data_IF_594727121899
#
_entry.id   IF_594727121899
#
_cell.length_a   1.000
_cell.length_b   1.000
_cell.length_c   1.000
_cell.angle_alpha   90.00
_cell.angle_beta   90.00
_cell.angle_gamma   90.00
#
_symmetry.space_group_name_H-M   'P 1'
#
loop_
_entity.id
_entity.type
_entity.pdbx_description
1 polymer ?
#
# COMPACT_ATOMS: atom_id res chain seq x y z
N UNK A 1 2.58 -3.51 -10.07
CA UNK A 1 1.71 -2.80 -9.30
C UNK A 1 1.41 -0.97 -9.51
N UNK A 2 0.45 -0.50 -8.47
CA UNK A 2 0.33 1.01 -8.92
C UNK A 2 1.90 1.89 -8.41
N UNK A 3 2.01 2.15 -9.54
CA UNK A 3 2.80 3.77 -8.89
C UNK A 3 1.95 4.38 -8.56
N UNK A 4 2.12 5.28 -6.82
CA UNK A 4 1.06 5.66 -6.05
C UNK A 4 1.34 7.40 -6.77
N UNK A 5 2.62 7.25 -6.65
CA UNK A 5 3.21 8.75 -7.13
C UNK A 5 2.51 9.14 -8.23
N UNK A 6 2.68 8.20 -9.06
CA UNK A 6 1.66 9.25 -10.74
C UNK A 6 0.51 9.71 -10.69
N UNK A 7 -0.32 9.41 -9.51
CA UNK A 7 -1.71 9.54 -9.59
C UNK A 7 -1.87 10.72 -8.58
N UNK A 8 -0.58 11.61 -7.89
CA UNK A 8 -0.28 12.38 -7.48
C UNK A 8 -0.75 13.94 -7.90
N UNK A 9 -1.64 14.68 -7.46
CA UNK A 9 -1.48 16.55 -8.08
C UNK A 9 -0.26 16.68 -8.79
N UNK A 10 -0.33 17.81 -9.45
CA UNK A 10 1.02 18.16 -9.87
C UNK A 10 1.48 19.09 -9.09
N UNK A 11 0.96 19.61 -8.10
CA UNK A 11 1.24 20.92 -7.06
C UNK A 11 2.08 20.08 -5.96
N UNK A 12 2.91 19.60 -6.19
CA UNK A 12 3.31 18.81 -5.26
C UNK A 12 5.28 18.84 -4.64
N UNK A 13 5.45 18.33 -3.73
CA UNK A 13 6.92 18.95 -3.03
C UNK A 13 7.69 18.00 -2.81
N UNK A 14 8.89 17.22 -3.57
CA UNK A 14 9.37 16.14 -2.85
C UNK A 14 10.25 17.04 -1.51
N UNK A 15 10.40 15.78 -0.71
CA UNK A 15 11.52 16.48 0.24
C UNK A 15 12.80 15.50 0.21
N UNK A 16 13.76 15.86 1.03
CA UNK A 16 15.11 15.00 1.15
C UNK A 16 14.59 14.21 1.64
N UNK A 17 13.69 13.61 2.95
CA UNK A 17 13.79 12.08 3.45
C UNK A 17 12.68 11.65 2.24
N UNK A 18 12.33 11.92 1.34
CA UNK A 18 11.95 10.59 0.46
C UNK A 18 10.18 10.69 0.28
N UNK A 19 9.73 11.60 1.49
CA UNK A 19 7.97 11.83 1.16
C UNK A 19 7.83 13.10 0.10
N UNK A 20 6.86 12.55 -0.43
CA UNK A 20 6.15 14.05 -1.20
C UNK A 20 4.91 14.86 -0.38
N UNK A 21 4.76 15.75 -0.61
CA UNK A 21 3.95 16.96 -0.17
C UNK A 21 2.96 17.01 -0.80
N UNK A 22 1.69 16.98 -0.70
CA UNK A 22 0.37 17.63 -1.35
C UNK A 22 -0.42 17.51 -0.76
N UNK A 23 -1.45 18.91 -1.29
CA UNK A 23 -3.31 19.08 -0.75
C UNK A 23 -3.57 17.47 -0.61
N UNK A 24 -3.96 17.25 1.17
CA UNK A 24 -4.36 16.17 1.04
C UNK A 24 -5.92 15.64 1.05
N UNK A 25 -6.53 14.66 -0.38
CA UNK A 25 -7.16 14.44 -0.55
C UNK A 25 -8.55 14.09 0.16
N UNK A 26 -8.46 13.75 1.71
CA UNK A 26 -8.81 13.07 2.53
C UNK A 26 -9.50 14.04 3.32
N UNK A 27 -9.21 15.46 3.58
CA UNK A 27 -9.80 16.53 4.06
C UNK A 27 -10.91 16.72 4.59
N UNK A 28 -11.72 17.02 3.42
CA UNK A 28 -12.90 17.23 3.05
C UNK A 28 -14.05 15.95 4.04
N UNK A 29 -13.43 15.07 3.49
CA UNK A 29 -14.18 13.56 3.76
C UNK A 29 -14.31 13.19 5.02
N UNK A 30 -13.77 13.86 5.68
CA UNK A 30 -13.16 13.70 7.06
C UNK A 30 -13.73 14.87 8.30
N UNK A 31 -14.15 15.58 7.34
CA UNK A 31 -15.40 16.67 7.97
C UNK A 31 -14.28 18.07 8.29
N UNK A 32 -13.04 17.89 7.98
CA UNK A 32 -12.50 19.37 7.56
C UNK A 32 -12.60 20.04 6.17
N UNK A 33 -11.96 21.32 6.63
CA UNK A 33 -12.01 21.99 5.07
C UNK A 33 -10.82 21.64 4.54
N UNK A 34 -11.16 21.72 3.27
CA UNK A 34 -10.02 21.56 1.74
C UNK A 34 -8.72 22.00 2.38
N UNK A 35 -7.76 21.09 2.11
CA UNK A 35 -5.78 21.30 2.54
C UNK A 35 -5.44 22.21 1.42
N UNK A 36 -5.42 23.67 1.48
CA UNK A 36 -4.23 24.31 0.36
C UNK A 36 -3.33 24.70 1.40
N UNK A 37 -2.04 23.47 2.00
CA UNK A 37 -1.20 23.81 2.62
C UNK A 37 -0.02 22.95 2.18
N UNK A 38 -0.79 22.01 1.50
CA UNK A 38 0.19 20.99 0.98
C UNK A 38 0.32 19.72 2.46
N UNK A 39 -0.46 19.57 3.09
CA UNK A 39 -0.74 18.56 4.59
C UNK A 39 -0.71 17.16 4.81
N UNK A 40 -0.69 16.81 3.16
CA UNK A 40 -1.13 15.62 3.05
C UNK A 40 0.40 15.03 2.77
N UNK A 41 0.99 13.57 3.01
CA UNK A 41 2.18 13.40 2.55
C UNK A 41 2.06 12.15 2.02
N UNK A 42 2.85 11.25 1.30
CA UNK A 42 3.24 10.03 1.07
C UNK A 42 4.28 9.86 0.83
N UNK A 43 5.03 8.52 1.07
CA UNK A 43 6.29 8.06 0.82
C UNK A 43 5.83 6.78 0.44
N UNK A 44 6.62 6.69 -0.92
CA UNK A 44 6.58 4.99 -1.65
C UNK A 44 8.06 4.74 -1.70
N UNK A 45 8.42 3.50 -1.36
CA UNK A 45 9.27 2.37 -1.48
C UNK A 45 9.74 1.28 -1.89
N UNK A 46 9.67 1.04 -3.50
CA UNK A 46 9.45 -0.10 -4.21
C UNK A 46 8.09 0.04 -4.29
N UNK A 47 7.46 -1.16 -4.27
CA UNK A 47 6.15 -1.16 -4.14
C UNK A 47 4.79 -1.05 -3.01
N UNK A 48 5.93 -0.69 -1.40
CA UNK A 48 5.20 -0.57 -0.43
C UNK A 48 5.22 1.31 -0.66
N UNK A 49 3.86 1.17 0.15
CA UNK A 49 3.75 3.17 0.27
C UNK A 49 2.59 3.09 1.58
N UNK A 50 2.94 4.95 1.97
CA UNK A 50 2.80 4.76 3.19
C UNK A 50 2.04 6.28 2.96
N UNK A 51 0.80 6.84 3.67
CA UNK A 51 0.40 8.14 3.20
C UNK A 51 -0.17 8.71 4.93
N UNK A 52 -0.02 10.08 5.33
CA UNK A 52 -0.54 10.41 6.45
C UNK A 52 -0.65 12.35 6.01
N UNK A 53 -1.95 12.38 6.40
CA UNK A 53 -2.24 13.82 6.67
C UNK A 53 -2.40 14.80 7.97
N UNK A 54 -1.62 15.51 7.83
CA UNK A 54 -1.07 16.38 9.22
C UNK A 54 -2.68 17.00 9.61
N UNK A 55 -3.49 17.66 8.71
CA UNK A 55 -4.53 18.02 9.15
C UNK A 55 -5.83 17.63 9.61
N UNK A 56 -6.44 16.52 8.92
CA UNK A 56 -6.91 15.48 9.62
C UNK A 56 -6.80 14.29 10.68
N UNK A 57 -5.47 13.81 10.14
CA UNK A 57 -5.14 13.21 10.97
C UNK A 57 -5.17 11.19 10.00
N UNK A 58 -5.79 11.84 8.80
CA UNK A 58 -6.08 10.47 8.07
C UNK A 58 -4.49 9.64 7.67
N UNK A 59 -4.59 8.41 8.36
CA UNK A 59 -3.08 7.86 7.68
C UNK A 59 -4.02 6.38 6.91
N UNK A 60 -3.20 5.54 5.79
CA UNK A 60 -3.51 4.72 5.18
C UNK A 60 -2.36 4.22 4.37
N UNK A 61 -1.77 3.07 4.52
CA UNK A 61 -0.76 2.26 3.73
C UNK A 61 -1.12 0.92 3.11
N UNK A 62 -0.01 0.94 2.03
CA UNK A 62 0.34 -0.28 1.24
C UNK A 62 1.26 -1.51 1.71
N UNK A 63 0.89 -2.60 1.76
CA UNK A 63 2.78 -3.38 1.70
C UNK A 63 1.95 -4.82 0.90
N UNK A 64 2.99 -4.93 -0.37
CA UNK A 64 2.56 -6.12 -0.97
C UNK A 64 2.68 -7.21 -0.02
N UNK A 65 1.65 -8.38 -0.56
CA UNK A 65 1.52 -9.39 -0.12
C UNK A 65 0.51 -9.19 0.76
N UNK A 66 -0.28 -8.33 1.27
CA UNK A 66 -1.41 -8.16 1.83
C UNK A 66 -2.68 -7.15 1.37
N UNK A 67 -3.90 -7.54 1.52
CA UNK A 67 -4.93 -6.93 0.78
C UNK A 67 -5.28 -5.96 1.23
N UNK A 68 -5.37 -4.93 -0.09
CA UNK A 68 -5.62 -3.52 0.18
C UNK A 68 -6.40 -2.79 0.95
N UNK A 69 -6.44 -2.54 2.24
CA UNK A 69 -7.07 -2.24 3.28
C UNK A 69 -8.37 -1.44 3.23
N UNK A 70 -9.33 -1.09 3.90
CA UNK A 70 -10.42 0.31 3.45
C UNK A 70 -9.60 1.01 3.47
N UNK A 71 -8.70 2.04 4.31
CA UNK A 71 -8.20 3.09 4.09
C UNK A 71 -7.46 3.17 3.06
N UNK A 72 -6.49 2.63 2.26
CA UNK A 72 -6.24 2.27 1.09
C UNK A 72 -6.66 2.80 -0.16
N UNK A 73 -7.78 2.14 -0.26
CA UNK A 73 -8.70 1.77 -1.12
C UNK A 73 -9.35 3.18 -0.78
N UNK A 74 -9.42 3.78 0.00
CA UNK A 74 -10.77 5.00 -0.17
C UNK A 74 -9.14 5.98 -0.52
N UNK A 75 -8.13 6.05 0.01
CA UNK A 75 -6.92 7.13 -0.38
C UNK A 75 -6.56 6.91 -2.37
N UNK A 76 -6.74 5.94 -2.37
CA UNK A 76 -6.42 5.59 -4.27
C UNK A 76 -7.93 6.02 -4.69
N UNK A 77 -8.94 5.93 -4.38
CA UNK A 77 -10.26 6.67 -4.82
C UNK A 77 -10.35 7.84 -4.94
N UNK A 78 -9.62 8.80 -3.64
CA UNK A 78 -9.58 10.37 -3.87
C UNK A 78 -8.50 10.77 -4.88
N UNK A 79 -7.59 9.84 -5.03
CA UNK A 79 -6.44 10.19 -6.19
C UNK A 79 -6.86 9.62 -7.18
N UNK A 80 -8.18 9.41 -7.36
CA UNK A 80 -8.84 9.23 -9.34
C UNK A 80 -8.14 7.98 -9.78
N UNK A 81 -7.60 6.38 -8.92
CA UNK A 81 -7.41 5.29 -9.21
C UNK A 81 -8.82 5.01 -9.68
N UNK A 82 -9.20 4.09 -10.58
CA UNK A 82 -10.22 3.36 -11.09
C UNK A 82 -10.27 2.36 -10.08
N UNK A 83 -11.41 1.85 -9.94
CA UNK A 83 -12.09 0.51 -9.16
C UNK A 83 -11.19 -0.69 -9.88
N UNK A 84 -11.58 -0.75 -10.88
CA UNK A 84 -10.51 -2.06 -11.77
C UNK A 84 -9.41 -2.10 -11.36
N UNK A 85 -8.21 -1.06 -11.16
CA UNK A 85 -6.99 -0.83 -10.93
C UNK A 85 -6.56 -0.87 -9.78
N UNK A 86 -7.97 -0.16 -8.96
CA UNK A 86 -7.57 -1.09 -7.34
C UNK A 86 -8.04 -2.38 -7.13
N UNK A 87 -8.86 -3.19 -7.45
CA UNK A 87 -8.71 -4.41 -7.89
C UNK A 87 -7.72 -5.54 -8.12
N UNK A 88 -7.28 -4.78 -9.46
CA UNK A 88 -6.01 -5.69 -9.65
C UNK A 88 -4.90 -5.65 -8.67
N UNK A 89 -4.40 -4.33 -8.10
CA UNK A 89 -3.32 -4.41 -7.25
C UNK A 89 -3.69 -5.20 -5.95
N UNK A 90 -5.57 -5.30 -5.23
CA UNK A 90 -5.18 -6.09 -4.58
C UNK A 90 -4.82 -7.74 -5.06
N UNK A 91 -5.58 -8.20 -6.36
CA UNK A 91 -5.16 -9.60 -6.78
C UNK A 91 -4.01 -9.68 -6.93
N UNK A 92 -3.14 -8.86 -7.42
CA UNK A 92 -1.27 -9.22 -7.34
C UNK A 92 -0.75 -9.33 -6.29
N UNK A 93 -1.07 -8.46 -4.91
CA UNK A 93 -0.60 -8.31 -3.76
C UNK A 93 -1.09 -9.80 -3.40
N UNK A 94 -2.45 -10.54 -3.72
CA UNK A 94 -2.68 -11.42 -2.90
C UNK A 94 -2.15 -12.96 -3.37
N UNK A 95 -1.39 -12.76 -5.35
CA UNK A 95 -0.99 -13.60 -5.69
C UNK A 95 0.48 -13.62 -4.61
N UNK A 96 1.22 -12.77 -5.11
CA UNK A 96 2.49 -12.65 -4.46
C UNK A 96 2.76 -13.20 -2.79
N UNK A 97 1.54 -12.90 -1.72
CA UNK A 97 1.63 -13.48 -0.72
C UNK A 97 1.79 -15.05 -1.05
N UNK A 98 0.71 -15.73 -2.07
CA UNK A 98 0.91 -16.95 -2.34
C UNK A 98 1.89 -17.75 -2.57
N UNK A 99 2.95 -16.89 -3.32
CA UNK A 99 4.37 -17.37 -3.67
C UNK A 99 4.75 -17.56 -2.43
N UNK A 100 4.94 -16.87 -1.84
CA UNK A 100 5.84 -16.40 -0.52
C UNK A 100 5.73 -17.53 0.13
N UNK A 101 4.68 -17.71 0.49
CA UNK A 101 4.18 -19.13 1.61
C UNK A 101 4.23 -20.45 1.05
N UNK A 102 4.07 -20.77 -0.70
CA UNK A 102 4.77 -21.79 -1.23
C UNK A 102 5.98 -21.95 -0.71
N UNK A 103 7.16 -20.57 -0.72
CA UNK A 103 7.82 -21.72 -1.07
C UNK A 103 8.78 -21.18 0.71
N UNK A 104 8.15 -20.45 1.35
CA UNK A 104 8.32 -21.03 3.28
C UNK A 104 7.89 -22.29 3.45
N UNK A 105 6.78 -22.94 2.86
CA UNK A 105 6.41 -24.36 2.96
C UNK A 105 7.61 -25.39 2.22
N UNK A 106 7.98 -25.16 1.54
CA UNK A 106 9.27 -25.82 0.75
C UNK A 106 10.02 -26.15 1.79
N UNK A 107 10.99 -25.37 2.07
CA UNK A 107 12.17 -24.53 3.07
C UNK A 107 11.33 -25.47 4.30
N UNK A 108 9.89 -25.42 4.73
CA UNK A 108 9.84 -25.96 6.11
C UNK A 108 9.83 -27.79 5.87
N UNK A 109 9.52 -28.25 4.48
CA UNK A 109 9.38 -29.85 4.23
C UNK A 109 10.67 -30.25 4.08
N UNK A 110 11.59 -29.64 4.01
CA UNK A 110 13.38 -29.87 3.59
C UNK A 110 13.90 -30.07 4.46
N UNK A 111 13.47 -29.78 5.69
CA UNK A 111 14.27 -29.53 7.62
C UNK A 111 13.38 -30.77 8.25
N UNK A 112 12.21 -30.64 7.69
CA UNK A 112 11.58 -31.85 8.56
C UNK A 112 12.38 -33.30 8.31
N UNK A 113 12.32 -33.49 6.88
CA UNK A 113 12.51 -34.92 6.28
C UNK A 113 14.02 -35.42 6.78
N UNK A 114 13.46 -35.98 7.71
CA UNK A 114 14.25 -36.76 8.12
C UNK A 114 13.19 -36.61 8.74
N UNK A 115 12.48 -37.13 8.83
CA UNK A 115 12.25 -37.28 9.37
C UNK A 115 11.54 -36.95 9.20
N UNK A 116 11.16 -38.21 8.75
CA UNK A 116 9.87 -37.55 8.73
C UNK A 116 9.58 -38.06 8.60
N UNK A 117 9.52 -38.36 8.80
CA UNK A 117 9.01 -38.13 8.28
C UNK A 117 8.84 -37.91 7.93
N UNK A 118 8.98 -38.22 8.26
CA UNK A 118 8.37 -38.54 7.39
C UNK A 118 8.25 -38.18 7.53
N UNK A 119 7.90 -38.88 7.46
CA UNK A 119 7.19 -38.67 7.35
C UNK A 119 7.20 -38.27 6.44
N UNK A 120 7.47 -38.86 6.34
CA UNK A 120 7.31 -38.00 5.50
C UNK A 120 7.19 -37.95 5.07
N UNK A 121 6.86 -38.66 5.21
CA UNK A 121 7.60 -37.90 4.73
C UNK A 121 7.17 -37.30 4.46
#
# INVERSE_FOLDING_TARGET
MIDVLSYLPNERKATVSGWVSFNGPCCVHNGESQDKRKRGGIRQQDDEWSYHCFNCGFTASFTPGRPVSYKARRLLEWLGVDSVDIERLNLESLKRKSLLDLTTERNQIRHVDISFNETEV
#
